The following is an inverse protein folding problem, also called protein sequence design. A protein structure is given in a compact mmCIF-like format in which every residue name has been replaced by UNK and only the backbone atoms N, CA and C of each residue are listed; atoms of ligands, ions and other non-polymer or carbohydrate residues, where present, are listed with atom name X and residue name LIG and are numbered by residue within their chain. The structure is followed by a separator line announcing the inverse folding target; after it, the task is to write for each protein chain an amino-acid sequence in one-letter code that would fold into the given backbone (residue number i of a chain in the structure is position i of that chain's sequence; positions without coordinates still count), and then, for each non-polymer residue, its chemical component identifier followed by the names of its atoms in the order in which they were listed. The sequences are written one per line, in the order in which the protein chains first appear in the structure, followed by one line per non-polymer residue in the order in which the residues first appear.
data_IF_270724878548
#
_entry.id   IF_270724878548
#
_cell.length_a   1.000
_cell.length_b   1.000
_cell.length_c   1.000
_cell.angle_alpha   90.00
_cell.angle_beta   90.00
_cell.angle_gamma   90.00
#
_symmetry.space_group_name_H-M   'P 1'
#
loop_
_entity.id
_entity.type
_entity.pdbx_description
1 polymer ?
#
# COMPACT_ATOMS: atom_id res chain seq x y z
N UNK A 1 4.66 -6.21 -47.54
CA UNK A 1 4.24 -5.25 -46.80
C UNK A 1 3.23 -5.52 -45.43
N UNK A 2 3.14 -6.80 -45.26
CA UNK A 2 2.18 -7.49 -44.57
C UNK A 2 2.77 -7.81 -42.94
N UNK A 3 4.00 -8.27 -43.48
CA UNK A 3 5.18 -8.51 -41.98
C UNK A 3 5.52 -7.28 -41.22
N UNK A 4 5.64 -6.36 -41.66
CA UNK A 4 5.94 -5.22 -41.14
C UNK A 4 4.79 -4.65 -40.16
N UNK A 5 3.56 -4.23 -40.62
CA UNK A 5 2.14 -4.41 -39.75
C UNK A 5 2.32 -5.03 -38.56
N UNK A 6 1.98 -6.57 -38.99
CA UNK A 6 2.14 -7.83 -37.85
C UNK A 6 3.21 -7.45 -37.02
N UNK A 7 4.43 -7.05 -36.99
CA UNK A 7 5.65 -6.72 -36.32
C UNK A 7 5.45 -5.40 -35.39
N UNK A 8 4.24 -4.30 -36.02
CA UNK A 8 4.33 -3.24 -34.85
C UNK A 8 3.26 -3.79 -34.23
N UNK A 9 2.17 -4.30 -34.53
CA UNK A 9 1.11 -4.82 -33.16
C UNK A 9 1.55 -5.49 -32.22
N UNK A 10 2.31 -6.87 -32.78
CA UNK A 10 3.20 -7.45 -31.98
C UNK A 10 3.71 -6.70 -30.91
N UNK A 11 5.00 -5.14 -31.47
CA UNK A 11 5.11 -4.26 -30.44
C UNK A 11 4.33 -3.29 -29.77
N UNK A 12 3.62 -2.96 -30.19
CA UNK A 12 2.48 -2.08 -29.56
C UNK A 12 2.16 -2.92 -28.38
N UNK A 13 1.49 -4.30 -28.33
CA UNK A 13 0.45 -4.94 -27.24
C UNK A 13 2.12 -5.03 -26.04
N UNK A 14 3.29 -5.71 -27.02
CA UNK A 14 4.65 -5.76 -25.63
C UNK A 14 4.66 -4.72 -24.81
N UNK A 15 4.75 -3.40 -25.23
CA UNK A 15 5.15 -2.39 -24.68
C UNK A 15 3.96 -1.78 -23.55
N UNK A 16 2.84 -2.29 -24.16
CA UNK A 16 1.45 -2.05 -23.43
C UNK A 16 1.92 -2.78 -22.24
N UNK A 17 1.72 -3.88 -22.60
CA UNK A 17 1.80 -5.22 -21.17
C UNK A 17 3.21 -4.91 -20.68
N UNK A 18 4.03 -4.28 -20.78
CA UNK A 18 5.20 -3.74 -20.15
C UNK A 18 4.84 -2.53 -19.06
N UNK A 19 4.13 -1.65 -20.00
CA UNK A 19 3.53 -0.61 -19.04
C UNK A 19 2.38 -1.19 -18.06
N UNK A 20 1.25 -2.14 -17.93
CA UNK A 20 0.66 -2.57 -17.35
C UNK A 20 1.49 -3.05 -16.10
N UNK A 21 2.30 -3.94 -16.24
CA UNK A 21 3.32 -4.38 -15.02
C UNK A 21 3.91 -3.57 -14.06
N UNK A 22 4.51 -2.54 -14.39
CA UNK A 22 4.54 -1.46 -13.51
C UNK A 22 3.97 -0.80 -12.71
N UNK A 23 2.24 -0.73 -12.35
CA UNK A 23 1.80 -0.40 -11.74
C UNK A 23 1.43 -1.31 -10.37
N UNK A 24 2.62 -2.34 -10.08
CA UNK A 24 2.66 -2.88 -8.71
C UNK A 24 3.90 -2.60 -7.87
N UNK A 25 4.16 -1.57 -7.23
CA UNK A 25 5.26 -1.00 -6.24
C UNK A 25 5.35 0.04 -5.84
N UNK A 26 3.84 0.47 -5.39
CA UNK A 26 4.33 1.65 -4.32
C UNK A 26 5.19 1.33 -3.29
N UNK A 27 6.65 0.99 -3.37
CA UNK A 27 7.37 0.96 -2.50
C UNK A 27 7.45 1.59 -1.26
N UNK A 28 6.75 2.42 -0.28
CA UNK A 28 6.92 2.53 0.91
C UNK A 28 8.73 2.46 1.35
N UNK A 29 9.09 3.50 1.84
CA UNK A 29 10.38 2.93 2.52
C UNK A 29 10.14 2.19 3.95
N UNK A 30 11.35 1.54 4.00
CA UNK A 30 11.28 0.46 5.28
C UNK A 30 11.48 1.98 6.42
N UNK A 31 10.17 2.22 6.45
CA UNK A 31 9.86 3.19 8.00
C UNK A 31 9.84 1.64 8.53
N UNK A 32 10.99 1.14 9.87
CA UNK A 32 10.55 0.52 10.52
C UNK A 32 9.76 1.04 12.26
N UNK A 33 8.60 0.71 12.21
CA UNK A 33 7.76 1.21 13.01
C UNK A 33 8.61 1.44 14.43
N UNK A 34 9.52 2.35 15.04
CA UNK A 34 9.59 2.69 16.45
C UNK A 34 8.52 1.59 17.57
N UNK A 35 9.01 0.31 18.25
CA UNK A 35 8.51 -0.31 19.20
C UNK A 35 7.05 0.33 20.00
N UNK A 36 7.44 1.80 20.40
CA UNK A 36 7.08 2.39 20.85
C UNK A 36 5.21 3.27 20.61
N UNK A 37 5.55 3.35 19.35
CA UNK A 37 4.43 3.95 17.83
C UNK A 37 3.44 1.97 17.86
N UNK A 38 4.16 0.84 18.45
CA UNK A 38 3.07 -0.36 18.05
C UNK A 38 2.20 -0.38 19.20
N UNK A 39 2.96 0.20 20.85
CA UNK A 39 2.61 0.02 21.65
C UNK A 39 1.56 0.88 21.74
N UNK A 40 1.34 2.22 21.57
CA UNK A 40 0.55 3.67 21.36
C UNK A 40 -0.73 3.17 20.64
N UNK A 41 -0.44 2.84 19.63
CA UNK A 41 -1.69 2.15 18.72
C UNK A 41 -2.51 0.61 19.01
N UNK A 42 -1.86 -0.33 19.87
CA UNK A 42 -2.28 -0.83 20.36
C UNK A 42 -3.34 -0.32 21.93
N UNK A 43 -3.24 0.65 21.97
CA UNK A 43 -3.61 1.33 23.49
C UNK A 43 -4.71 1.92 22.94
N UNK A 44 -4.41 2.76 21.65
CA UNK A 44 -5.61 3.20 21.37
C UNK A 44 -6.58 2.33 20.73
N UNK A 45 -6.71 1.12 20.34
CA UNK A 45 -7.02 0.54 19.43
C UNK A 45 -7.93 -0.62 20.94
N UNK A 46 -7.43 -0.91 22.01
CA UNK A 46 -8.20 -1.33 23.28
C UNK A 46 -8.95 -0.66 23.78
N UNK A 47 -8.70 1.19 23.79
CA UNK A 47 -9.35 2.12 24.56
C UNK A 47 -10.88 2.54 23.00
N UNK A 48 -10.84 1.36 22.17
CA UNK A 48 -12.09 1.73 20.99
C UNK A 48 -11.57 3.03 20.35
N UNK A 49 -10.52 3.48 20.72
CA UNK A 49 -10.09 5.04 20.01
C UNK A 49 -9.71 4.44 18.35
N UNK A 50 -10.31 3.84 17.62
CA UNK A 50 -9.59 3.66 16.49
C UNK A 50 -9.36 4.87 15.55
N UNK A 51 -9.87 6.03 15.82
CA UNK A 51 -9.67 7.23 15.14
C UNK A 51 -8.55 7.45 14.72
N UNK A 52 -8.14 7.45 16.36
CA UNK A 52 -6.42 7.68 16.60
C UNK A 52 -5.78 7.37 16.13
N UNK A 53 -5.55 5.69 16.87
CA UNK A 53 -5.29 4.68 16.01
C UNK A 53 -4.44 4.63 14.82
N UNK A 54 -6.06 5.18 13.42
CA UNK A 54 -5.57 5.65 12.03
C UNK A 54 -4.89 6.88 12.07
N UNK A 55 -5.05 7.80 12.67
CA UNK A 55 -4.07 9.46 12.68
C UNK A 55 -3.07 8.81 13.30
N UNK A 56 -2.49 7.76 14.25
CA UNK A 56 -1.27 7.92 14.90
C UNK A 56 -0.47 7.25 13.51
N UNK A 57 -0.93 6.19 12.95
CA UNK A 57 -0.40 4.88 12.09
C UNK A 57 0.16 5.99 10.68
N UNK A 58 -1.08 6.87 10.18
CA UNK A 58 -1.03 7.76 9.28
C UNK A 58 0.40 8.72 9.18
N UNK A 59 0.36 9.40 10.21
CA UNK A 59 1.65 10.63 11.45
C UNK A 59 3.12 9.67 10.96
N UNK A 60 2.94 8.51 11.59
CA UNK A 60 4.56 7.75 12.16
C UNK A 60 4.34 6.89 10.58
N UNK A 61 3.77 6.30 10.32
CA UNK A 61 4.20 4.65 8.76
C UNK A 61 3.89 5.62 7.59
N UNK A 62 3.51 7.04 7.59
CA UNK A 62 3.41 7.76 6.16
C UNK A 62 2.60 7.06 5.49
N UNK A 63 1.16 6.77 6.35
CA UNK A 63 0.04 6.30 5.56
C UNK A 63 -0.63 6.73 4.87
N UNK A 64 -1.34 6.74 3.66
CA UNK A 64 -2.05 7.05 3.43
C UNK A 64 -3.59 6.67 4.33
N UNK A 65 -5.27 7.37 4.36
CA UNK A 65 -5.69 7.22 5.13
C UNK A 65 -7.01 6.39 5.27
N UNK A 66 -6.43 5.43 3.68
CA UNK A 66 -7.18 4.30 3.88
C UNK A 66 -6.40 3.44 4.00
N UNK A 67 -5.06 3.26 4.42
CA UNK A 67 -4.08 2.19 4.32
C UNK A 67 -3.70 2.27 5.76
N UNK A 68 -4.00 3.60 6.53
CA UNK A 68 -4.16 3.62 7.87
C UNK A 68 -5.18 2.79 8.61
N UNK A 69 -6.19 2.80 7.57
CA UNK A 69 -7.62 2.13 8.33
C UNK A 69 -7.44 0.35 8.09
N UNK A 70 -6.96 0.54 6.69
CA UNK A 70 -6.47 -1.30 6.71
C UNK A 70 -5.70 -1.87 7.96
N UNK A 71 -4.48 -0.80 8.19
CA UNK A 71 -3.54 -1.74 8.80
C UNK A 71 -4.24 -2.27 10.29
N UNK A 72 -4.99 -1.12 10.89
CA UNK A 72 -5.68 -0.99 12.11
C UNK A 72 -6.91 -1.93 11.81
N UNK A 73 -7.54 -2.13 11.38
CA UNK A 73 -8.09 -3.31 10.36
C UNK A 73 -7.78 -4.76 10.67
N UNK A 74 -6.31 -4.96 9.97
CA UNK A 74 -6.05 -5.90 9.94
C UNK A 74 -5.40 -6.44 11.59
N UNK A 75 -5.22 -5.89 12.08
CA UNK A 75 -5.25 -5.87 13.45
C UNK A 75 -6.25 -6.41 14.45
N UNK A 76 -7.14 -5.71 13.99
CA UNK A 76 -8.28 -5.99 15.03
C UNK A 76 -8.89 -7.73 14.59
N UNK A 77 -8.47 -7.76 13.16
CA UNK A 77 -9.71 -9.24 13.04
C UNK A 77 -8.19 -10.33 13.22
N UNK A 78 -7.09 -9.92 13.42
CA UNK A 78 -6.05 -10.77 13.42
C UNK A 78 -5.95 -11.27 14.99
N UNK A 79 -6.78 -10.80 15.84
CA UNK A 79 -6.95 -11.50 17.65
C UNK A 79 -8.40 -12.03 17.72
#
# INVERSE_FOLDING_TARGET
MEGLVLGLLALSVFLFARLLMMKKKISRPPFSPDEGTEKEIRQLMEAGEDVKAVKLARERYGFSLIEGKQYIDKKKNAG
#
